data_IF_771851724167
#
_entry.id   IF_771851724167
#
_cell.length_a   1.000
_cell.length_b   1.000
_cell.length_c   1.000
_cell.angle_alpha   90.00
_cell.angle_beta   90.00
_cell.angle_gamma   90.00
#
_symmetry.space_group_name_H-M   'P 1'
#
loop_
_entity.id
_entity.type
_entity.pdbx_description
1 polymer ?
#
# COMPACT_ATOMS: atom_id res chain seq x y z
N UNK A 1 -41.49 -59.28 22.95
CA UNK A 1 -39.59 -59.49 22.13
C UNK A 1 -39.32 -57.66 21.86
N UNK A 2 -38.29 -57.09 22.12
CA UNK A 2 -37.81 -55.72 21.40
C UNK A 2 -38.34 -55.44 20.39
N UNK A 3 -38.33 -53.75 20.61
CA UNK A 3 -37.32 -53.06 19.20
C UNK A 3 -38.29 -51.54 19.51
N UNK A 4 -37.45 -50.54 19.84
CA UNK A 4 -36.49 -49.44 19.83
C UNK A 4 -37.48 -47.77 19.34
N UNK A 5 -37.34 -47.07 19.93
CA UNK A 5 -37.50 -45.78 19.66
C UNK A 5 -36.64 -45.16 18.60
N UNK A 6 -37.86 -44.31 17.32
CA UNK A 6 -37.79 -43.50 16.87
C UNK A 6 -37.56 -42.38 17.02
N UNK A 7 -36.00 -41.67 17.40
CA UNK A 7 -35.71 -40.13 17.90
C UNK A 7 -35.12 -39.41 16.56
N UNK A 8 -35.87 -38.91 16.04
CA UNK A 8 -35.37 -37.85 14.51
C UNK A 8 -35.13 -37.20 15.00
N UNK A 9 -33.13 -36.90 14.75
CA UNK A 9 -32.82 -36.21 15.00
C UNK A 9 -32.24 -35.42 14.04
N UNK A 10 -32.25 -34.11 13.40
CA UNK A 10 -31.67 -33.63 12.68
C UNK A 10 -30.49 -32.78 12.98
N UNK A 11 -29.43 -33.49 12.41
CA UNK A 11 -27.87 -32.38 12.96
C UNK A 11 -27.34 -31.65 11.31
N UNK A 12 -27.50 -30.55 11.25
CA UNK A 12 -26.79 -29.59 10.50
C UNK A 12 -25.43 -29.93 10.60
N UNK A 13 -25.15 -30.46 9.06
CA UNK A 13 -23.68 -30.18 8.96
C UNK A 13 -23.12 -29.25 8.13
N UNK A 14 -22.78 -27.96 8.31
CA UNK A 14 -22.17 -27.52 7.33
C UNK A 14 -20.94 -27.67 7.31
N UNK A 15 -20.73 -28.34 5.79
CA UNK A 15 -19.04 -28.40 5.60
C UNK A 15 -18.00 -26.98 5.08
N UNK A 16 -17.23 -26.88 6.42
CA UNK A 16 -16.42 -25.86 6.26
C UNK A 16 -15.30 -26.56 5.40
N UNK A 17 -14.63 -25.85 4.36
CA UNK A 17 -13.43 -26.55 4.21
C UNK A 17 -12.50 -25.86 4.51
N UNK A 18 -11.79 -27.10 5.51
CA UNK A 18 -10.79 -27.14 6.19
C UNK A 18 -9.57 -26.69 5.79
N UNK A 19 -8.50 -25.52 6.23
CA UNK A 19 -7.41 -25.15 5.76
C UNK A 19 -5.94 -25.70 5.19
N UNK A 20 -6.31 -27.03 5.10
CA UNK A 20 -4.89 -27.56 5.20
C UNK A 20 -5.05 -28.73 4.25
N UNK A 21 -5.32 -28.15 2.95
CA UNK A 21 -4.54 -28.59 1.76
C UNK A 21 -4.17 -28.33 0.91
N UNK A 22 -3.18 -26.53 1.43
CA UNK A 22 -2.64 -26.01 0.07
C UNK A 22 -1.36 -26.63 0.26
N UNK A 23 -0.42 -27.04 -0.51
CA UNK A 23 1.30 -27.40 -1.11
C UNK A 23 1.61 -26.40 -0.79
N UNK A 24 2.50 -26.04 0.48
CA UNK A 24 3.49 -24.95 0.54
C UNK A 24 4.73 -25.49 -0.38
N UNK A 25 4.69 -25.31 -1.37
CA UNK A 25 5.82 -25.56 -2.07
C UNK A 25 6.62 -24.44 -2.12
N UNK A 26 8.01 -25.34 -1.68
CA UNK A 26 9.58 -24.30 -1.51
C UNK A 26 9.96 -23.43 -2.17
N UNK A 27 9.97 -22.07 -2.42
CA UNK A 27 10.81 -21.09 -2.43
C UNK A 27 10.63 -20.14 -1.47
N UNK A 28 11.08 -19.89 -0.57
CA UNK A 28 11.34 -18.84 0.82
C UNK A 28 11.93 -17.55 -0.37
N UNK A 29 11.26 -16.98 -1.28
CA UNK A 29 12.28 -15.83 -1.72
C UNK A 29 11.16 -14.40 -0.75
N UNK A 30 12.03 -13.72 0.30
CA UNK A 30 12.18 -12.55 0.72
C UNK A 30 10.56 -12.37 1.72
N UNK A 31 10.13 -13.27 2.19
CA UNK A 31 8.52 -13.16 3.51
C UNK A 31 9.58 -12.22 4.43
N UNK A 32 11.08 -12.35 4.79
CA UNK A 32 11.82 -12.05 5.70
C UNK A 32 11.48 -10.36 5.34
N UNK A 33 11.33 -9.63 4.36
CA UNK A 33 10.88 -8.14 4.24
C UNK A 33 10.24 -7.50 4.69
N UNK A 34 9.29 -8.24 5.58
CA UNK A 34 7.98 -8.28 5.88
C UNK A 34 7.62 -7.36 7.27
N UNK A 35 8.82 -7.81 7.80
CA UNK A 35 8.22 -7.48 9.17
C UNK A 35 9.31 -6.55 10.02
N UNK A 36 10.55 -6.12 9.47
CA UNK A 36 11.77 -5.36 10.09
C UNK A 36 12.68 -4.07 9.46
N UNK A 37 11.74 -2.81 9.22
CA UNK A 37 12.10 -2.14 8.52
C UNK A 37 11.19 -0.62 9.65
N UNK A 38 11.59 -0.28 10.22
CA UNK A 38 11.30 1.05 10.87
C UNK A 38 9.59 1.52 10.66
N UNK A 39 8.91 1.43 11.21
CA UNK A 39 7.29 1.72 11.25
C UNK A 39 7.50 3.02 11.07
N UNK A 40 7.54 3.25 9.10
CA UNK A 40 7.22 4.55 8.95
C UNK A 40 5.41 5.29 9.45
N UNK A 41 5.55 6.11 10.31
CA UNK A 41 3.87 6.23 10.74
C UNK A 41 3.40 7.27 10.17
N UNK A 42 4.34 8.04 8.69
CA UNK A 42 3.52 8.74 8.12
C UNK A 42 2.92 7.23 6.83
N UNK A 43 3.60 6.27 6.51
CA UNK A 43 3.11 5.67 5.64
C UNK A 43 1.72 4.87 6.21
N UNK A 44 1.70 4.47 7.60
CA UNK A 44 -0.10 3.90 8.26
C UNK A 44 -0.90 5.02 8.38
N UNK A 45 -0.83 6.25 8.32
CA UNK A 45 -1.80 7.66 8.22
C UNK A 45 -2.07 7.71 6.28
N UNK A 46 -1.03 7.45 5.65
CA UNK A 46 -1.13 7.28 4.16
C UNK A 46 -2.53 6.46 3.84
N UNK A 47 -2.03 5.26 4.80
CA UNK A 47 -2.40 4.10 4.57
C UNK A 47 -4.30 4.56 5.16
N UNK A 48 -4.32 5.06 6.23
CA UNK A 48 -5.66 5.56 6.63
C UNK A 48 -6.56 6.02 6.19
N UNK A 49 -5.75 7.19 4.80
CA UNK A 49 -6.54 8.41 4.02
C UNK A 49 -7.10 7.69 2.84
N UNK A 50 -6.50 6.01 2.60
CA UNK A 50 -7.07 5.58 1.34
C UNK A 50 -8.49 5.89 0.87
N UNK A 51 -9.09 5.95 -0.45
CA UNK A 51 -10.35 6.28 -0.29
C UNK A 51 -11.01 7.84 -0.09
N UNK A 52 -10.34 8.45 0.81
CA UNK A 52 -10.26 10.25 0.58
C UNK A 52 -9.97 10.94 -0.24
N UNK A 53 -9.91 12.38 -0.13
CA UNK A 53 -9.59 13.28 -0.70
C UNK A 53 -9.46 14.56 0.99
N UNK A 54 -8.24 14.46 1.36
CA UNK A 54 -7.87 15.18 2.85
C UNK A 54 -7.49 16.18 2.41
N UNK A 55 -7.23 16.91 1.27
CA UNK A 55 -6.67 18.12 0.54
C UNK A 55 -7.95 18.88 0.29
N UNK A 56 -8.97 18.40 0.02
CA UNK A 56 -10.10 19.40 -0.67
C UNK A 56 -9.85 19.31 -2.02
N UNK A 57 -8.67 19.04 -2.76
CA UNK A 57 -8.69 20.13 -3.99
C UNK A 57 -8.81 19.07 -5.50
N UNK A 58 -8.98 19.21 -6.23
CA UNK A 58 -9.89 18.79 -7.23
C UNK A 58 -9.08 18.00 -8.15
N UNK A 59 -7.47 18.65 -8.20
CA UNK A 59 -6.81 17.77 -8.93
C UNK A 59 -4.96 18.53 -8.71
N UNK A 60 -4.37 17.16 -8.93
CA UNK A 60 -2.48 17.57 -8.95
C UNK A 60 -2.19 17.80 -7.80
N UNK A 61 -2.66 17.03 -7.13
CA UNK A 61 -2.62 17.40 -5.08
C UNK A 61 -1.69 16.11 -5.01
N UNK A 62 -0.92 15.49 -5.50
CA UNK A 62 0.03 14.31 -5.30
C UNK A 62 1.16 14.94 -3.92
N UNK A 63 1.72 16.28 -4.77
CA UNK A 63 2.66 16.75 -4.00
C UNK A 63 2.44 17.27 -2.47
N UNK A 64 1.15 17.68 -2.62
CA UNK A 64 0.22 18.95 -1.13
C UNK A 64 -0.11 17.58 -0.38
N UNK A 65 -0.60 16.37 -0.78
CA UNK A 65 -0.93 15.44 0.03
C UNK A 65 0.54 14.79 0.56
N UNK A 66 1.54 14.67 -0.33
CA UNK A 66 2.83 14.25 0.44
C UNK A 66 3.14 15.20 1.40
N UNK A 67 2.96 16.82 1.68
CA UNK A 67 3.25 17.79 2.25
C UNK A 67 2.34 17.43 3.85
N UNK A 68 1.76 17.02 3.89
CA UNK A 68 0.29 16.96 4.92
C UNK A 68 0.90 15.72 5.93
N UNK A 69 1.45 14.59 5.31
CA UNK A 69 1.38 13.51 5.71
C UNK A 69 3.15 12.88 5.88
N UNK A 70 3.99 13.57 5.48
CA UNK A 70 5.42 13.43 5.76
C UNK A 70 6.05 14.19 6.42
N UNK A 71 6.99 13.86 7.22
CA UNK A 71 7.90 14.43 8.22
C UNK A 71 8.27 15.75 7.87
N UNK A 72 8.71 16.79 8.12
CA UNK A 72 9.69 17.85 7.46
C UNK A 72 9.65 18.52 5.94
N UNK A 73 8.23 18.10 5.63
CA UNK A 73 8.41 18.04 3.81
C UNK A 73 8.71 19.45 3.47
N UNK A 74 9.49 19.36 1.25
CA UNK A 74 9.63 20.51 1.22
C UNK A 74 8.13 21.12 1.34
N UNK A 75 8.46 22.08 0.40
CA UNK A 75 7.51 23.25 0.22
C UNK A 75 6.47 23.14 -1.42
N UNK A 76 7.13 22.78 -1.97
CA UNK A 76 6.72 22.36 -3.58
C UNK A 76 6.09 21.41 -3.37
N UNK A 77 4.16 21.78 -4.24
CA UNK A 77 3.29 20.87 -4.67
C UNK A 77 3.86 20.01 -5.68
N UNK A 78 4.90 20.06 -6.68
CA UNK A 78 5.16 19.78 -7.77
C UNK A 78 5.58 18.01 -7.30
N UNK A 79 5.25 17.20 -8.12
CA UNK A 79 5.95 15.61 -7.70
C UNK A 79 7.34 15.65 -7.95
N UNK A 80 7.87 16.34 -9.33
CA UNK A 80 9.18 15.91 -9.47
C UNK A 80 10.06 16.51 -8.46
N UNK A 81 9.59 17.95 -7.26
CA UNK A 81 10.61 18.43 -6.92
C UNK A 81 11.27 17.83 -5.72
N UNK A 82 9.93 16.63 -5.26
CA UNK A 82 9.87 15.50 -4.15
C UNK A 82 11.16 14.76 -4.37
N UNK A 83 12.19 15.13 -5.47
CA UNK A 83 13.78 14.20 -5.79
C UNK A 83 14.76 14.50 -4.56
N UNK A 84 14.26 16.07 -4.01
CA UNK A 84 15.39 16.53 -3.48
C UNK A 84 14.76 16.34 -1.48
N UNK A 85 13.70 15.84 -1.23
CA UNK A 85 13.57 15.69 0.15
C UNK A 85 14.30 14.46 0.51
N UNK A 86 14.65 14.62 1.85
CA UNK A 86 15.48 14.07 2.67
C UNK A 86 16.74 13.33 2.39
N UNK A 87 17.29 12.16 2.62
CA UNK A 87 18.71 11.57 1.92
C UNK A 87 17.86 10.66 0.93
N UNK A 88 18.69 10.43 0.28
CA UNK A 88 18.93 9.54 -1.49
C UNK A 88 18.83 8.49 -0.95
N UNK A 89 18.28 7.22 -1.51
CA UNK A 89 18.17 6.11 -1.31
C UNK A 89 18.67 5.72 -2.83
N UNK A 90 19.69 4.41 -2.64
CA UNK A 90 20.16 3.52 -4.16
C UNK A 90 18.77 2.60 -4.55
N UNK A 91 17.24 2.42 -3.93
CA UNK A 91 16.58 1.50 -4.22
C UNK A 91 15.18 1.70 -3.32
N UNK A 92 14.27 1.24 -3.58
CA UNK A 92 13.15 0.97 -3.05
C UNK A 92 13.00 0.22 -1.44
N UNK A 93 12.54 0.80 -0.54
CA UNK A 93 12.33 1.01 0.84
C UNK A 93 10.72 1.28 1.24
N UNK A 94 10.09 0.24 2.08
CA UNK A 94 9.04 0.53 2.26
C UNK A 94 8.90 1.25 2.98
N UNK A 95 7.92 2.66 3.06
CA UNK A 95 7.78 4.01 3.86
C UNK A 95 8.44 4.96 2.99
N UNK A 96 9.80 4.70 1.96
CA UNK A 96 10.60 5.80 1.62
C UNK A 96 9.29 6.57 0.05
N UNK A 97 9.77 7.99 -0.09
CA UNK A 97 8.91 8.27 -1.02
C UNK A 97 9.70 8.06 -2.26
N UNK A 98 9.12 7.40 -3.45
CA UNK A 98 9.14 6.72 -4.51
C UNK A 98 8.46 8.25 -5.57
N UNK A 99 9.83 8.81 -6.65
CA UNK A 99 8.96 10.16 -7.22
C UNK A 99 9.37 9.86 -8.88
N UNK A 100 8.11 10.11 -9.25
CA UNK A 100 8.02 10.30 -10.89
C UNK A 100 7.88 11.40 -11.56
N UNK A 101 8.27 11.72 -12.62
CA UNK A 101 7.82 12.72 -13.37
C UNK A 101 6.74 13.61 -12.93
N UNK A 102 5.48 13.18 -13.35
CA UNK A 102 4.42 13.67 -12.93
C UNK A 102 3.73 13.26 -11.49
N UNK A 103 4.05 12.33 -10.78
CA UNK A 103 3.47 11.45 -9.49
C UNK A 103 4.33 11.41 -8.49
N UNK A 104 3.92 11.26 -7.08
CA UNK A 104 4.79 10.96 -5.84
C UNK A 104 3.68 10.43 -4.99
N UNK A 105 4.79 9.62 -4.02
CA UNK A 105 3.92 8.33 -3.31
C UNK A 105 4.74 8.02 -2.40
N UNK A 106 4.07 6.99 -1.10
CA UNK A 106 5.28 6.47 -0.58
C UNK A 106 4.81 4.92 -0.61
N UNK A 107 6.07 4.55 -0.96
CA UNK A 107 6.16 2.53 -1.34
C UNK A 107 5.47 2.16 -0.14
N UNK A 108 4.60 1.10 -0.44
CA UNK A 108 4.06 0.25 0.55
C UNK A 108 4.63 -0.84 0.58
N UNK A 109 4.98 -1.69 -0.68
CA UNK A 109 5.51 -2.67 -1.06
C UNK A 109 6.10 -2.66 -2.53
N UNK A 110 7.12 -3.50 -2.69
CA UNK A 110 8.08 -3.66 -3.97
C UNK A 110 8.81 -5.01 -4.23
N UNK A 111 8.73 -5.29 -5.68
CA UNK A 111 9.54 -6.59 -5.96
C UNK A 111 10.45 -6.21 -6.88
N UNK A 112 11.14 -6.75 -7.81
CA UNK A 112 11.99 -6.97 -8.48
C UNK A 112 11.91 -5.77 -9.11
N UNK A 113 10.71 -6.08 -9.62
CA UNK A 113 10.06 -4.50 -11.72
C UNK A 113 9.24 -3.66 -11.16
N UNK A 114 8.17 -3.77 -10.20
CA UNK A 114 7.50 -2.78 -9.22
C UNK A 114 7.51 -2.41 -7.80
N UNK A 115 6.89 -1.11 -7.68
CA UNK A 115 6.62 -0.60 -6.24
C UNK A 115 5.66 -0.56 -6.19
N UNK A 116 4.80 -0.50 -5.38
CA UNK A 116 3.48 -0.33 -4.92
C UNK A 116 3.27 1.16 -4.24
N UNK A 117 2.59 2.11 -4.58
CA UNK A 117 2.49 3.41 -3.92
C UNK A 117 1.44 3.48 -3.19
N UNK A 118 1.32 4.22 -2.05
CA UNK A 118 0.03 5.09 -1.37
C UNK A 118 0.30 6.47 -1.54
N UNK A 119 -0.64 7.44 -2.12
CA UNK A 119 -0.36 8.40 -3.12
C UNK A 119 -1.36 9.52 -3.23
N UNK A 120 -1.40 10.20 -2.89
CA UNK A 120 -2.78 11.04 -3.37
C UNK A 120 -2.74 11.31 -4.67
N UNK A 121 -3.80 11.74 -5.53
CA UNK A 121 -4.40 12.52 -6.79
C UNK A 121 -4.45 10.69 -7.37
N UNK A 122 -4.54 9.76 -6.74
CA UNK A 122 -4.02 8.40 -7.57
C UNK A 122 -5.23 7.95 -8.81
N UNK A 123 -6.76 7.75 -7.99
CA UNK A 123 -7.85 6.86 -8.91
C UNK A 123 -8.63 7.94 -9.21
N UNK A 124 -9.93 8.13 -10.03
CA UNK A 124 -10.85 8.64 -10.25
C UNK A 124 -10.63 9.66 -11.24
N UNK A 125 -12.37 10.12 -11.68
CA UNK A 125 -12.39 11.21 -12.74
C UNK A 125 -11.33 12.28 -11.70
N UNK A 126 -11.26 13.53 -12.35
CA UNK A 126 -11.01 14.85 -12.38
C UNK A 126 -11.91 15.87 -11.31
N UNK A 127 -11.71 15.87 -10.05
CA UNK A 127 -13.07 16.34 -9.64
C UNK A 127 -13.01 15.19 -8.33
N UNK A 128 -13.00 14.09 -8.98
CA UNK A 128 -13.50 13.41 -7.38
C UNK A 128 -12.05 12.19 -7.38
N UNK A 129 -11.02 12.39 -7.55
CA UNK A 129 -9.49 12.02 -7.40
C UNK A 129 -9.33 11.37 -5.62
N UNK A 130 -8.96 10.74 -4.91
CA UNK A 130 -8.59 9.59 -4.31
C UNK A 130 -7.32 9.59 -3.37
N UNK A 131 -6.89 9.51 -2.18
CA UNK A 131 -5.60 8.44 -1.87
C UNK A 131 -6.07 7.24 -2.24
N UNK A 132 -5.15 6.51 -3.14
CA UNK A 132 -5.07 5.37 -3.51
C UNK A 132 -3.88 4.44 -3.51
N UNK A 133 -3.78 3.40 -4.00
CA UNK A 133 -2.88 2.15 -4.32
C UNK A 133 -3.20 2.02 -5.75
N UNK A 134 -1.27 2.14 -5.74
CA UNK A 134 -1.09 2.09 -7.39
C UNK A 134 0.26 1.10 -7.31
N UNK A 135 0.11 -0.19 -8.38
CA UNK A 135 1.32 -0.52 -8.87
C UNK A 135 2.12 0.47 -10.17
N UNK A 136 3.73 0.52 -9.82
CA UNK A 136 4.10 1.16 -10.85
C UNK A 136 5.79 0.49 -11.16
N UNK A 137 5.89 0.56 -12.27
CA UNK A 137 7.31 -0.02 -12.74
C UNK A 137 8.52 0.95 -12.14
N UNK A 138 9.38 0.01 -11.88
CA UNK A 138 10.45 0.77 -11.34
C UNK A 138 11.30 1.50 -12.40
N UNK A 139 10.83 1.41 -13.89
CA UNK A 139 11.60 2.09 -14.59
C UNK A 139 10.99 3.67 -14.71
N UNK A 140 9.64 3.88 -13.99
CA UNK A 140 9.18 5.18 -13.99
C UNK A 140 9.65 6.07 -13.29
N UNK A 141 10.53 5.58 -11.88
CA UNK A 141 10.87 6.40 -10.77
C UNK A 141 12.47 6.21 -10.71
N UNK A 142 12.35 8.00 -10.74
CA UNK A 142 13.57 8.96 -11.01
C UNK A 142 14.18 8.84 -9.69
N UNK A 143 13.54 8.95 -8.53
CA UNK A 143 14.22 9.15 -6.81
C UNK A 143 13.60 8.37 -5.93
N UNK A 144 14.12 7.45 -4.99
CA UNK A 144 13.78 7.11 -3.64
C UNK A 144 14.45 8.10 -2.60
N UNK A 145 13.39 8.69 -1.76
CA UNK A 145 13.85 9.55 -0.83
C UNK A 145 13.66 8.88 0.51
N UNK A 146 14.04 8.66 1.47
CA UNK A 146 13.91 8.26 2.90
C UNK A 146 13.82 9.87 3.96
N UNK A 147 13.07 9.45 4.89
CA UNK A 147 13.08 10.74 6.12
C UNK A 147 14.50 10.47 6.15
#
# INVERSE_FOLDING_TARGET
MRVVFLALSLFMLTVQPSFADMPFGKKTANIGGFMKGAKAPWLKKATQDVGTNPTGWSRQWCGRYMRSVMPNPISSNRAIDWRHYGKGLNGPKVGAVAVMPHHVGIVQSFDANSVTLVSGNHSGSAGARKVGVGRYSRSRIVAYRWP
#
